data_IF_993736479021
#
_entry.id   IF_993736479021
#
_cell.length_a   1.000
_cell.length_b   1.000
_cell.length_c   1.000
_cell.angle_alpha   90.00
_cell.angle_beta   90.00
_cell.angle_gamma   90.00
#
_symmetry.space_group_name_H-M   'P 1'
#
loop_
_entity.id
_entity.type
_entity.pdbx_description
1 polymer ?
#
# COMPACT_ATOMS: atom_id res chain seq x y z
N UNK A 1 2.07 7.89 -10.05
CA UNK A 1 1.16 7.59 -9.82
C UNK A 1 -0.40 8.78 -11.03
N UNK A 2 -1.19 8.35 -11.22
CA UNK A 2 -2.22 8.72 -12.13
C UNK A 2 -2.41 10.08 -11.39
N UNK A 3 -2.73 10.09 -10.12
CA UNK A 3 -2.95 11.65 -9.27
C UNK A 3 -2.02 11.49 -8.46
N UNK A 4 -1.33 12.35 -8.13
CA UNK A 4 -0.37 12.82 -6.99
C UNK A 4 -1.28 13.14 -5.30
N UNK A 5 0.05 12.64 -4.84
CA UNK A 5 -0.26 12.63 -2.84
C UNK A 5 0.32 13.84 -3.02
N UNK A 6 -0.44 14.70 -1.98
CA UNK A 6 -0.15 16.07 -1.53
C UNK A 6 0.73 15.72 -0.27
N UNK A 7 1.90 16.53 0.11
CA UNK A 7 2.43 17.28 0.77
C UNK A 7 2.94 18.68 1.26
N UNK A 8 4.10 18.33 1.69
CA UNK A 8 5.29 19.96 1.92
C UNK A 8 5.40 20.00 0.42
N UNK A 9 5.84 19.13 -0.80
CA UNK A 9 5.82 19.19 -2.24
C UNK A 9 4.99 17.62 -3.00
N UNK A 10 4.61 18.21 -4.49
CA UNK A 10 3.88 17.21 -4.78
C UNK A 10 4.64 16.36 -5.42
N UNK A 11 4.20 14.80 -4.81
CA UNK A 11 5.10 13.60 -5.62
C UNK A 11 4.39 12.74 -5.92
N UNK A 12 4.98 12.38 -7.25
CA UNK A 12 4.65 12.03 -8.95
C UNK A 12 5.26 10.29 -9.24
N UNK A 13 6.37 10.32 -8.15
CA UNK A 13 7.16 9.42 -7.66
C UNK A 13 6.63 8.46 -6.94
N UNK A 14 6.15 6.98 -7.89
CA UNK A 14 5.28 6.01 -6.86
C UNK A 14 6.45 5.48 -5.74
N UNK A 15 7.64 5.49 -6.77
CA UNK A 15 9.24 4.73 -5.55
C UNK A 15 8.98 5.33 -4.91
N UNK A 16 8.56 6.91 -4.27
CA UNK A 16 9.37 8.11 -3.12
C UNK A 16 8.00 7.91 -2.44
N UNK A 17 6.37 7.67 -2.34
CA UNK A 17 5.82 7.45 -1.74
C UNK A 17 5.75 6.64 -0.59
N UNK A 18 5.40 7.06 0.63
CA UNK A 18 5.66 7.03 1.98
C UNK A 18 4.32 7.04 2.13
N UNK A 19 3.98 5.83 3.94
CA UNK A 19 2.93 6.00 4.75
C UNK A 19 2.69 7.05 5.08
N UNK A 20 3.29 8.24 5.51
CA UNK A 20 3.32 9.97 5.84
C UNK A 20 3.02 10.88 4.97
N UNK A 21 3.12 10.37 3.64
CA UNK A 21 2.36 11.38 2.72
C UNK A 21 1.06 10.84 2.45
N UNK A 22 0.70 9.81 2.67
CA UNK A 22 -0.92 9.46 2.64
C UNK A 22 -1.78 10.15 3.88
N UNK A 23 -0.69 10.38 5.00
CA UNK A 23 -1.80 10.89 6.42
C UNK A 23 -1.79 13.00 6.20
N UNK A 24 -0.71 12.87 5.35
CA UNK A 24 -0.28 14.47 5.00
C UNK A 24 -1.80 14.95 4.07
N UNK A 25 -2.07 13.64 2.77
CA UNK A 25 -3.11 14.24 1.61
C UNK A 25 -4.09 14.00 2.71
N UNK A 26 -4.74 12.80 3.35
CA UNK A 26 -5.91 13.07 4.38
C UNK A 26 -5.72 14.20 4.95
N UNK A 27 -5.25 14.77 5.93
CA UNK A 27 -5.16 16.48 6.24
C UNK A 27 -5.85 17.22 5.43
N UNK A 28 -4.64 17.11 4.13
CA UNK A 28 -5.10 18.18 2.87
C UNK A 28 -6.73 17.98 2.84
N UNK A 29 -7.25 17.04 2.70
CA UNK A 29 -8.23 16.83 1.95
C UNK A 29 -9.06 17.04 2.92
N UNK A 30 -8.96 17.15 4.51
CA UNK A 30 -9.88 17.41 5.27
C UNK A 30 -10.67 15.72 5.89
N UNK A 31 -9.74 14.81 5.35
CA UNK A 31 -9.96 13.63 6.25
C UNK A 31 -9.66 13.52 7.59
N UNK A 32 -10.39 12.60 8.11
CA UNK A 32 -9.49 12.34 9.47
C UNK A 32 -7.64 11.41 9.75
N UNK A 33 -7.24 12.09 10.29
CA UNK A 33 -5.53 11.63 9.76
C UNK A 33 -5.69 10.05 10.49
N UNK A 34 -6.15 10.34 11.53
CA UNK A 34 -6.81 8.74 12.66
C UNK A 34 -7.37 7.65 11.98
N UNK A 35 -8.59 7.94 11.35
CA UNK A 35 -9.00 6.90 9.62
C UNK A 35 -8.01 6.67 9.01
N UNK A 36 -7.20 7.65 8.26
CA UNK A 36 -6.02 6.99 7.61
C UNK A 36 -5.45 6.58 8.40
N UNK A 37 -4.72 6.37 8.99
CA UNK A 37 -3.59 5.92 10.00
C UNK A 37 -4.41 4.02 10.33
N UNK A 38 -5.52 3.99 10.87
CA UNK A 38 -6.24 2.79 10.84
C UNK A 38 -6.59 1.79 9.32
N UNK A 39 -6.55 2.85 8.71
CA UNK A 39 -6.73 2.07 7.27
C UNK A 39 -4.97 1.66 6.62
N UNK A 40 -3.82 2.32 6.68
CA UNK A 40 -2.94 1.97 6.55
C UNK A 40 -3.04 0.64 7.48
N UNK A 41 -2.66 0.58 8.64
CA UNK A 41 -3.00 -0.62 9.77
C UNK A 41 -3.58 -1.82 8.92
N UNK A 42 -5.18 -1.61 8.92
CA UNK A 42 -5.68 -2.45 8.56
C UNK A 42 -5.33 -3.15 7.49
N UNK A 43 -4.78 -2.07 6.10
CA UNK A 43 -4.06 -2.91 4.57
C UNK A 43 -3.07 -3.65 4.65
N UNK A 44 -2.26 -3.01 5.76
CA UNK A 44 -0.66 -3.84 6.68
C UNK A 44 -1.10 -5.35 7.11
N UNK A 45 -2.24 -5.17 8.04
CA UNK A 45 -1.99 -6.55 8.67
C UNK A 45 -2.98 -7.15 7.64
N UNK A 46 -3.79 -7.24 6.58
CA UNK A 46 -4.84 -7.78 5.85
C UNK A 46 -3.64 -8.58 4.76
N UNK A 47 -2.68 -8.21 4.53
CA UNK A 47 -2.09 -8.89 3.39
C UNK A 47 -1.38 -9.52 3.14
N UNK A 48 -1.02 -10.32 4.24
CA UNK A 48 -0.56 -11.64 3.80
C UNK A 48 -1.52 -12.58 3.67
N UNK A 49 -2.89 -12.15 4.06
CA UNK A 49 -4.03 -12.93 3.94
C UNK A 49 -4.65 -12.76 2.22
N UNK A 50 -4.50 -11.73 2.02
CA UNK A 50 -5.13 -11.68 0.54
C UNK A 50 -4.19 -12.07 -0.68
N UNK A 51 -2.76 -12.29 -0.02
CA UNK A 51 -2.23 -12.70 -0.87
C UNK A 51 -1.86 -14.23 -0.79
N UNK A 52 -2.38 -15.12 -0.36
CA UNK A 52 -2.72 -15.88 0.18
C UNK A 52 -4.11 -16.80 -0.83
N UNK A 53 -4.95 -16.02 -0.48
CA UNK A 53 -6.40 -16.14 -0.78
C UNK A 53 -6.12 -16.15 -2.80
N UNK A 54 -6.00 -14.91 -3.15
CA UNK A 54 -5.28 -14.68 -4.73
C UNK A 54 -4.52 -15.43 -5.40
N UNK A 55 -3.71 -16.53 -4.82
CA UNK A 55 -2.36 -17.19 -4.94
C UNK A 55 -3.42 -18.61 -4.74
N UNK A 56 -4.10 -18.77 -4.15
CA UNK A 56 -5.33 -19.99 -4.61
C UNK A 56 -6.10 -20.10 -5.44
N UNK A 57 -6.76 -18.55 -6.41
CA UNK A 57 -7.44 -18.72 -7.22
C UNK A 57 -6.80 -18.01 -8.53
N UNK A 58 -5.65 -17.91 -9.08
CA UNK A 58 -4.85 -17.88 -9.86
C UNK A 58 -4.89 -19.39 -10.92
N UNK A 59 -5.05 -19.18 -12.00
CA UNK A 59 -5.14 -20.10 -13.03
C UNK A 59 -3.75 -20.90 -13.08
N UNK A 60 -3.99 -22.19 -13.41
CA UNK A 60 -2.66 -23.22 -13.34
C UNK A 60 -1.09 -22.65 -14.57
N UNK A 61 -1.93 -22.01 -15.78
CA UNK A 61 -1.64 -21.73 -16.53
C UNK A 61 -0.72 -19.75 -16.27
N UNK A 62 -1.60 -19.47 -15.50
CA UNK A 62 -0.74 -17.96 -14.81
C UNK A 62 0.88 -17.61 -14.86
N UNK A 63 1.54 -17.01 -15.21
CA UNK A 63 2.63 -16.63 -15.03
C UNK A 63 3.43 -16.43 -13.98
N UNK A 64 4.06 -17.09 -13.27
CA UNK A 64 4.59 -17.44 -12.01
C UNK A 64 5.49 -15.96 -11.43
N UNK A 65 6.27 -15.29 -12.98
CA UNK A 65 6.97 -14.69 -12.93
C UNK A 65 6.32 -12.88 -12.88
N UNK A 66 4.61 -12.72 -13.01
CA UNK A 66 4.23 -11.79 -12.54
C UNK A 66 3.66 -11.54 -11.55
N UNK A 67 2.78 -12.60 -11.21
CA UNK A 67 2.33 -13.06 -9.55
C UNK A 67 3.29 -12.84 -8.74
N UNK A 68 4.55 -13.35 -8.85
CA UNK A 68 5.54 -13.58 -7.40
C UNK A 68 6.35 -11.97 -7.78
N UNK A 69 6.53 -11.40 -8.39
CA UNK A 69 6.83 -9.84 -8.57
C UNK A 69 6.14 -9.26 -7.96
N UNK A 70 4.65 -9.31 -7.85
CA UNK A 70 3.33 -8.30 -7.71
C UNK A 70 3.38 -8.80 -6.14
N UNK A 71 3.42 -10.31 -5.88
CA UNK A 71 2.72 -9.93 -3.94
C UNK A 71 4.38 -9.85 -3.43
N UNK A 72 5.79 -10.01 -4.07
CA UNK A 72 6.21 -9.28 -3.47
C UNK A 72 6.96 -7.58 -3.48
N UNK A 73 6.09 -7.18 -4.15
CA UNK A 73 5.92 -5.51 -4.35
C UNK A 73 4.91 -5.14 -2.99
N UNK A 74 4.12 -6.18 -2.99
CA UNK A 74 2.52 -5.98 -1.99
C UNK A 74 3.12 -6.24 -0.87
N UNK A 75 3.80 -7.11 -0.04
CA UNK A 75 4.60 -7.71 1.21
C UNK A 75 5.66 -6.78 1.74
N UNK A 76 6.27 -6.13 0.58
CA UNK A 76 7.18 -5.02 0.71
C UNK A 76 6.70 -3.88 0.80
N UNK A 77 5.58 -3.62 0.72
CA UNK A 77 4.63 -2.19 0.82
C UNK A 77 4.22 -2.50 2.26
N UNK A 78 3.72 -3.48 2.80
CA UNK A 78 2.80 -3.62 3.84
C UNK A 78 3.71 -3.85 5.25
N UNK A 79 4.83 -4.62 4.39
CA UNK A 79 5.82 -4.45 6.02
C UNK A 79 6.72 -3.08 6.08
N UNK A 80 6.70 -1.93 4.69
CA UNK A 80 7.02 -0.55 4.93
C UNK A 80 6.24 0.29 5.99
N UNK A 81 4.98 -0.22 5.36
CA UNK A 81 3.46 0.88 6.57
C UNK A 81 3.26 0.21 7.66
N UNK A 82 3.84 -1.17 8.12
CA UNK A 82 3.76 -2.01 9.20
C UNK A 82 4.74 -1.30 10.26
N UNK A 83 5.73 -0.88 10.08
CA UNK A 83 7.31 -0.47 10.46
C UNK A 83 6.75 1.17 11.10
N UNK A 84 5.71 1.76 10.17
CA UNK A 84 5.20 3.15 10.23
C UNK A 84 4.23 3.41 11.32
N UNK A 85 3.65 2.60 11.06
CA UNK A 85 2.42 2.46 11.87
C UNK A 85 2.09 1.67 13.11
N UNK A 86 3.07 0.79 13.46
CA UNK A 86 3.19 0.08 14.99
C UNK A 86 4.17 1.73 15.87
#
# INVERSE_FOLDING_TARGET
MAMALQGKNRQYHFAMIQPRHFISTAAFAGYSQEAARRLLTEMAERTDDVIASVRAELPPDFPAQVSEAIFKGLASQAARIGRFVS
#
